data_IF_493649672816
#
_entry.id   IF_493649672816
#
_cell.length_a   1.000
_cell.length_b   1.000
_cell.length_c   1.000
_cell.angle_alpha   90.00
_cell.angle_beta   90.00
_cell.angle_gamma   90.00
#
_symmetry.space_group_name_H-M   'P 1'
#
loop_
_entity.id
_entity.type
_entity.pdbx_description
1 polymer ?
#
# COMPACT_ATOMS: atom_id res chain seq x y z
N UNK A 1 -10.04 14.95 26.28
CA UNK A 1 -9.16 13.99 25.79
C UNK A 1 -9.50 14.72 24.21
N UNK A 2 -9.14 15.33 23.28
CA UNK A 2 -8.95 15.76 22.50
C UNK A 2 -8.80 14.31 20.96
N UNK A 3 -10.35 14.28 21.23
CA UNK A 3 -10.38 12.95 19.83
C UNK A 3 -10.19 13.81 18.65
N UNK A 4 -8.49 13.36 18.58
CA UNK A 4 -8.35 13.95 16.86
C UNK A 4 -8.56 13.43 16.16
N UNK A 5 -9.99 13.94 15.48
CA UNK A 5 -11.03 13.69 13.98
C UNK A 5 -9.51 13.16 12.85
N UNK A 6 -9.03 13.00 12.97
CA UNK A 6 -7.93 12.41 11.84
C UNK A 6 -8.85 11.58 10.98
N UNK A 7 -9.29 12.30 9.98
CA UNK A 7 -10.08 11.51 8.78
C UNK A 7 -8.68 10.61 8.33
N UNK A 8 -9.15 9.06 7.92
CA UNK A 8 -8.34 8.34 7.77
C UNK A 8 -9.01 7.65 6.51
N UNK A 9 -8.65 7.15 5.60
CA UNK A 9 -9.02 6.23 4.53
C UNK A 9 -8.98 4.78 4.90
N UNK A 10 -9.85 4.04 4.53
CA UNK A 10 -10.04 2.70 5.35
C UNK A 10 -10.36 2.25 3.76
N UNK A 11 -9.01 1.19 3.31
CA UNK A 11 -9.76 0.45 1.94
C UNK A 11 -9.38 -1.07 2.31
N UNK A 12 -10.57 -1.85 2.20
CA UNK A 12 -11.19 -3.49 2.20
C UNK A 12 -9.67 -3.61 1.38
N UNK A 13 -9.12 -5.44 1.46
CA UNK A 13 -8.23 -6.26 0.82
C UNK A 13 -8.92 -6.90 0.65
N UNK A 14 -8.75 -8.11 -0.34
CA UNK A 14 -8.69 -9.37 -0.22
C UNK A 14 -7.05 -9.76 0.15
N UNK A 15 -7.40 -11.17 0.04
CA UNK A 15 -5.55 -11.99 0.86
C UNK A 15 -4.52 -11.35 0.54
N UNK A 16 -4.66 -11.20 -0.88
CA UNK A 16 -3.23 -10.91 -1.92
C UNK A 16 -2.73 -9.24 -1.93
N UNK A 17 -3.82 -8.64 -1.63
CA UNK A 17 -3.81 -7.20 -1.56
C UNK A 17 -3.39 -6.94 -0.03
N UNK A 18 -3.79 -7.31 1.20
CA UNK A 18 -3.09 -7.54 2.88
C UNK A 18 -1.53 -7.92 2.36
N UNK A 19 -1.10 -8.90 1.40
CA UNK A 19 0.14 -9.06 1.82
C UNK A 19 0.81 -7.67 1.23
N UNK A 20 0.39 -7.19 -0.06
CA UNK A 20 0.98 -6.40 -0.68
C UNK A 20 1.12 -4.63 0.24
N UNK A 21 -0.31 -5.04 1.12
CA UNK A 21 -0.37 -3.27 1.92
C UNK A 21 0.30 -3.73 2.52
N UNK A 22 0.92 -4.71 3.34
CA UNK A 22 1.84 -4.89 4.61
C UNK A 22 3.32 -4.90 3.61
N UNK A 23 3.73 -5.51 2.97
CA UNK A 23 4.51 -4.91 2.26
C UNK A 23 5.12 -3.48 1.74
N UNK A 24 3.75 -2.87 1.65
CA UNK A 24 4.04 -1.35 1.16
C UNK A 24 4.18 -0.23 2.60
N UNK A 25 3.58 -0.87 3.31
CA UNK A 25 3.88 -0.76 5.00
C UNK A 25 5.28 -0.41 5.31
N UNK A 26 5.47 -1.84 5.50
CA UNK A 26 7.21 -2.08 6.21
C UNK A 26 8.37 -1.36 5.11
N UNK A 27 8.21 -1.21 3.47
CA UNK A 27 8.55 -0.37 3.00
C UNK A 27 8.89 1.57 3.08
N UNK A 28 7.84 1.72 3.84
CA UNK A 28 7.40 2.91 4.25
C UNK A 28 8.04 3.04 5.71
N UNK A 29 7.63 2.17 6.36
CA UNK A 29 8.44 2.37 7.56
C UNK A 29 9.94 2.09 8.12
N UNK A 30 10.36 1.36 6.80
CA UNK A 30 12.13 1.65 7.18
C UNK A 30 12.07 2.70 6.61
N UNK A 31 11.86 3.63 6.17
CA UNK A 31 12.28 5.12 5.50
C UNK A 31 11.91 5.99 6.63
N UNK A 32 10.34 5.66 7.03
CA UNK A 32 10.31 6.91 7.98
C UNK A 32 9.20 6.13 9.10
N UNK A 33 10.10 5.25 10.17
CA UNK A 33 9.62 4.51 11.32
C UNK A 33 8.44 5.60 11.98
N UNK A 34 8.35 6.59 11.87
CA UNK A 34 7.32 8.04 12.63
C UNK A 34 5.87 7.70 12.17
N UNK A 35 5.60 6.99 11.20
CA UNK A 35 4.59 6.92 10.24
C UNK A 35 3.78 5.89 10.79
N UNK A 36 4.45 4.77 11.56
CA UNK A 36 3.63 3.48 11.96
C UNK A 36 2.36 3.73 12.44
N UNK A 37 1.90 4.62 13.62
CA UNK A 37 0.42 4.81 13.21
C UNK A 37 -0.49 5.61 12.99
N UNK A 38 0.18 6.06 11.50
CA UNK A 38 -0.40 6.79 10.15
C UNK A 38 -0.76 5.76 8.98
N UNK A 39 -0.29 4.66 9.13
CA UNK A 39 -0.42 3.38 8.25
C UNK A 39 -0.65 2.20 8.99
N UNK A 40 -1.84 1.93 9.16
CA UNK A 40 -2.20 0.23 9.78
C UNK A 40 -2.31 -0.49 8.92
N UNK A 41 -2.58 -1.84 8.86
CA UNK A 41 -2.77 -3.03 7.86
C UNK A 41 -3.13 -4.05 9.33
N UNK A 42 -4.58 -4.01 8.95
CA UNK A 42 -5.43 -4.87 10.10
C UNK A 42 -6.69 -5.40 10.29
N UNK A 43 -7.31 -6.18 10.46
CA UNK A 43 -8.78 -6.98 9.63
C UNK A 43 -8.57 -7.09 8.37
N UNK A 44 -8.19 -7.36 7.45
CA UNK A 44 -8.14 -6.97 5.91
C UNK A 44 -8.42 -5.68 5.38
N UNK A 45 -7.85 -5.06 5.89
CA UNK A 45 -8.26 -3.27 6.48
C UNK A 45 -6.91 -2.93 5.82
N UNK A 46 -6.85 -1.76 4.86
CA UNK A 46 -5.62 -1.18 4.92
C UNK A 46 -6.10 0.62 5.36
N UNK A 47 -5.74 1.21 6.43
CA UNK A 47 -6.20 2.31 6.99
C UNK A 47 -5.05 3.47 6.71
N UNK A 48 -5.38 4.42 6.01
CA UNK A 48 -4.11 5.46 6.19
C UNK A 48 -4.57 7.04 6.44
N UNK A 49 -3.88 7.90 7.51
CA UNK A 49 -4.28 8.93 8.00
C UNK A 49 -4.29 9.87 6.68
N UNK A 50 -5.08 10.91 6.35
CA UNK A 50 -6.14 11.67 5.31
C UNK A 50 -4.78 12.91 5.69
N UNK A 51 -3.31 12.59 5.66
CA UNK A 51 -2.32 13.85 5.56
C UNK A 51 -1.41 13.88 4.36
N UNK A 52 -1.47 14.78 3.83
CA UNK A 52 -0.87 14.89 2.54
C UNK A 52 0.21 14.34 2.64
N UNK A 53 1.43 14.22 3.66
CA UNK A 53 2.51 13.90 3.45
C UNK A 53 2.66 12.05 3.91
N UNK A 54 1.67 11.40 4.33
CA UNK A 54 1.49 10.18 4.59
C UNK A 54 1.14 9.48 3.58
N UNK A 55 0.08 10.59 2.67
CA UNK A 55 -0.88 9.24 1.88
C UNK A 55 0.49 9.51 0.45
N UNK A 56 1.76 10.73 0.35
CA UNK A 56 2.65 10.66 -0.47
C UNK A 56 3.74 9.66 0.12
N UNK A 57 4.25 9.29 1.17
CA UNK A 57 4.84 8.68 1.78
C UNK A 57 4.30 7.08 1.06
N UNK A 58 3.11 6.54 1.35
CA UNK A 58 2.55 5.57 1.05
C UNK A 58 2.72 5.34 -0.64
N UNK A 59 2.36 6.42 -1.04
CA UNK A 59 2.75 6.48 -3.04
C UNK A 59 4.21 6.18 -3.32
N UNK A 60 5.29 7.04 -2.58
CA UNK A 60 6.31 7.01 -3.52
C UNK A 60 7.04 5.91 -2.58
N UNK A 61 7.07 5.64 -1.63
CA UNK A 61 7.81 4.86 -0.42
C UNK A 61 7.93 3.16 -0.59
N UNK A 62 5.89 3.13 -0.43
CA UNK A 62 5.32 1.85 -0.28
C UNK A 62 4.62 1.14 -1.66
N UNK A 63 3.81 2.69 -2.38
CA UNK A 63 3.85 1.41 -3.42
C UNK A 63 4.81 1.28 -4.75
N UNK A 64 5.45 2.56 -4.97
CA UNK A 64 6.45 2.09 -5.80
C UNK A 64 7.48 1.51 -5.79
N UNK A 65 8.03 1.34 -4.64
CA UNK A 65 8.83 0.13 -3.99
C UNK A 65 8.51 -1.27 -4.43
N UNK A 66 6.97 -1.64 -4.28
CA UNK A 66 6.36 -2.78 -4.17
C UNK A 66 6.80 -3.48 -5.58
N UNK A 67 6.42 -1.95 -6.69
CA UNK A 67 5.82 -2.63 -8.15
C UNK A 67 7.37 -2.92 -8.70
N UNK A 68 8.47 -1.85 -7.98
CA UNK A 68 9.55 -2.20 -8.10
C UNK A 68 10.78 -3.55 -7.95
N UNK A 69 10.04 -3.85 -6.59
CA UNK A 69 10.41 -5.20 -6.24
C UNK A 69 10.07 -6.52 -6.91
N UNK A 70 8.52 -6.10 -7.33
CA UNK A 70 7.51 -7.25 -7.96
C UNK A 70 8.79 -7.52 -9.00
N UNK A 71 9.05 -6.41 -10.23
CA UNK A 71 9.56 -6.67 -11.34
C UNK A 71 10.47 -7.26 -11.24
N UNK A 72 11.44 -6.96 -10.00
CA UNK A 72 12.84 -7.41 -10.19
C UNK A 72 12.86 -9.05 -9.98
N UNK A 73 11.73 -9.12 -9.03
CA UNK A 73 11.55 -10.95 -8.58
C UNK A 73 11.08 -11.20 -9.67
N UNK A 74 10.36 -11.22 -10.36
CA UNK A 74 10.14 -11.64 -11.85
C UNK A 74 11.03 -12.05 -12.82
N UNK A 75 11.52 -11.36 -13.16
CA UNK A 75 13.00 -10.98 -13.67
C UNK A 75 14.22 -11.55 -13.19
N UNK A 76 14.41 -12.20 -12.17
CA UNK A 76 15.35 -12.63 -11.44
C UNK A 76 14.87 -14.09 -10.98
N UNK A 77 13.31 -14.16 -11.93
CA UNK A 77 12.66 -16.18 -11.88
C UNK A 77 12.77 -16.08 -10.39
N UNK A 78 12.42 -15.35 -9.49
CA UNK A 78 12.11 -15.84 -8.44
C UNK A 78 11.15 -16.26 -7.78
N UNK A 79 10.01 -15.55 -9.02
CA UNK A 79 8.32 -16.31 -8.93
C UNK A 79 7.96 -17.08 -9.95
N UNK A 80 7.53 -17.79 -9.98
CA UNK A 80 7.19 -19.20 -10.48
C UNK A 80 6.27 -18.64 -11.44
N UNK A 81 6.93 -18.65 -13.38
CA UNK A 81 5.83 -18.55 -14.15
C UNK A 81 4.80 -18.55 -14.19
N UNK A 82 4.07 -19.27 -13.82
CA UNK A 82 2.90 -20.08 -13.65
C UNK A 82 1.89 -18.71 -12.63
N UNK A 83 2.52 -18.37 -11.51
CA UNK A 83 1.74 -17.14 -10.51
C UNK A 83 1.64 -15.86 -11.37
N UNK A 84 3.08 -15.68 -12.20
CA UNK A 84 3.06 -14.24 -12.61
C UNK A 84 2.09 -13.66 -12.95
N UNK A 85 1.30 -14.06 -14.20
CA UNK A 85 0.06 -13.58 -14.42
C UNK A 85 -1.25 -12.69 -13.45
N UNK A 86 -1.40 -14.07 -12.75
CA UNK A 86 -2.45 -13.55 -11.65
C UNK A 86 -1.88 -12.45 -10.74
N UNK A 87 -0.69 -13.04 -10.39
CA UNK A 87 0.54 -11.35 -9.42
C UNK A 87 0.12 -10.41 -9.94
N UNK A 88 0.36 -10.13 -11.39
CA UNK A 88 0.15 -8.87 -12.05
C UNK A 88 -1.17 -8.24 -12.09
N UNK A 89 -1.78 -8.81 -12.20
CA UNK A 89 -3.69 -9.06 -12.48
C UNK A 89 -3.97 -8.47 -11.28
N UNK A 90 -3.40 -8.93 -9.92
CA UNK A 90 -3.94 -8.67 -8.51
C UNK A 90 -2.78 -6.99 -7.95
N UNK A 91 -1.93 -7.05 -8.71
CA UNK A 91 -1.05 -5.80 -8.18
C UNK A 91 -1.63 -4.75 -8.92
N UNK A 92 -2.02 -4.94 -10.24
CA UNK A 92 -2.90 -3.60 -11.02
C UNK A 92 -3.98 -3.06 -10.51
N UNK A 93 -4.94 -4.12 -10.09
CA UNK A 93 -5.90 -3.86 -9.16
C UNK A 93 -5.73 -3.03 -8.10
N UNK A 94 -4.79 -3.92 -7.18
CA UNK A 94 -4.33 -3.08 -5.82
C UNK A 94 -3.92 -1.34 -6.13
N UNK A 95 -3.15 -1.43 -6.78
CA UNK A 95 -2.52 -0.26 -7.62
C UNK A 95 -3.06 1.28 -7.52
N UNK A 96 -4.69 0.64 -8.90
CA UNK A 96 -5.64 1.13 -8.90
C UNK A 96 -6.73 1.35 -8.17
N UNK A 97 -6.78 0.65 -7.22
CA UNK A 97 -7.34 0.78 -6.24
C UNK A 97 -6.71 1.92 -4.84
N UNK A 98 -5.79 1.79 -4.57
CA UNK A 98 -5.07 2.42 -3.80
C UNK A 98 -5.20 4.40 -4.34
N UNK A 99 -4.51 4.32 -5.89
CA UNK A 99 -4.59 5.77 -6.26
C UNK A 99 -5.92 6.15 -6.22
N UNK A 100 -7.20 5.72 -6.49
CA UNK A 100 -8.59 6.31 -6.86
C UNK A 100 -8.70 6.00 -5.25
N UNK A 101 -8.16 5.59 -4.06
CA UNK A 101 -8.84 5.93 -2.99
C UNK A 101 -8.39 7.60 -2.58
N UNK A 102 -7.01 7.93 -2.61
CA UNK A 102 -5.77 8.28 -2.01
C UNK A 102 -5.81 9.52 -2.65
N UNK A 103 -6.42 9.70 -4.13
CA UNK A 103 -6.48 10.96 -4.75
C UNK A 103 -7.88 11.63 -4.55
N UNK A 104 -9.26 11.13 -3.71
CA UNK A 104 -10.47 11.53 -4.06
C UNK A 104 -10.50 12.92 -3.33
N UNK A 105 -9.92 13.09 -2.31
CA UNK A 105 -9.87 14.38 -1.58
C UNK A 105 -8.86 15.00 -1.44
N UNK A 106 -7.90 15.04 -2.62
CA UNK A 106 -7.45 16.27 -2.90
C UNK A 106 -7.78 17.73 -3.62
N UNK A 107 -9.05 17.51 -3.65
CA UNK A 107 -10.09 18.67 -4.52
C UNK A 107 -10.82 19.13 -3.05
#
# INVERSE_FOLDING_TARGET
>A
MAEDNRTVFSISLSAQELEFAAACRDFVLQKKPELRSSIVVADSMLSIADQPHVRQAFMELGLARLVRVLRLAIVGKAIAIRRVPRLLFDLARFRTKIVRTLRRRAG
#
